data_IF_409729308416
#
_entry.id   IF_409729308416
#
_cell.length_a   1.000
_cell.length_b   1.000
_cell.length_c   1.000
_cell.angle_alpha   90.00
_cell.angle_beta   90.00
_cell.angle_gamma   90.00
#
_symmetry.space_group_name_H-M   'P 1'
#
loop_
_entity.id
_entity.type
_entity.pdbx_description
1 polymer ?
#
# COMPACT_ATOMS: atom_id res chain seq x y z
N UNK A 1 9.71 6.09 3.29
CA UNK A 1 9.11 6.75 4.86
C UNK A 1 11.06 5.24 5.46
N UNK A 2 11.49 5.29 6.43
CA UNK A 2 12.65 5.08 6.73
C UNK A 2 11.96 4.15 7.97
N UNK A 3 12.14 2.87 8.28
CA UNK A 3 12.17 2.34 9.28
C UNK A 3 13.04 1.32 9.64
N UNK A 4 13.98 1.27 11.02
CA UNK A 4 15.08 0.75 11.49
C UNK A 4 16.05 0.99 10.34
N UNK A 5 15.86 2.51 9.65
CA UNK A 5 17.08 2.64 8.45
C UNK A 5 16.85 1.96 7.02
N UNK A 6 16.16 0.77 7.08
CA UNK A 6 15.87 0.63 5.65
C UNK A 6 14.57 1.45 5.06
N UNK A 7 14.60 1.54 3.68
CA UNK A 7 13.73 2.31 2.83
C UNK A 7 12.67 1.35 2.74
N UNK A 8 11.39 2.14 2.94
CA UNK A 8 10.14 1.38 2.23
C UNK A 8 9.13 2.22 1.71
N UNK A 9 8.63 1.68 1.07
CA UNK A 9 7.63 2.20 0.13
C UNK A 9 5.77 1.92 0.88
N UNK A 10 5.36 3.27 0.80
CA UNK A 10 3.83 2.91 1.32
C UNK A 10 3.14 3.25 0.34
N UNK A 11 2.46 2.46 0.21
CA UNK A 11 0.40 1.96 -0.30
C UNK A 11 -0.56 2.48 -0.19
N UNK A 12 -1.21 3.29 -0.43
CA UNK A 12 -2.37 3.74 0.24
C UNK A 12 -3.67 3.79 -0.88
N UNK A 13 -4.91 3.51 -0.42
CA UNK A 13 -5.61 3.81 -0.92
C UNK A 13 -6.44 4.71 -0.47
N UNK A 14 -7.10 5.83 -1.38
CA UNK A 14 -8.31 6.49 -0.91
C UNK A 14 -9.37 6.32 -1.74
N UNK A 15 -10.37 6.65 -1.17
CA UNK A 15 -12.21 6.35 -1.62
C UNK A 15 -12.31 7.66 -2.48
N UNK A 16 -13.42 8.20 -2.32
CA UNK A 16 -13.78 9.48 -3.50
C UNK A 16 -14.03 10.54 -3.03
N UNK A 17 -14.47 10.67 -0.86
CA UNK A 17 -14.61 10.93 -0.42
C UNK A 17 -12.61 11.44 0.05
N UNK A 18 -11.81 10.85 -0.23
CA UNK A 18 -10.61 11.56 0.56
C UNK A 18 -10.00 10.83 1.71
N UNK A 19 -10.75 10.05 2.16
CA UNK A 19 -10.94 8.79 3.37
C UNK A 19 -9.44 7.99 2.82
N UNK A 20 -8.60 7.85 4.03
CA UNK A 20 -8.22 6.64 3.56
C UNK A 20 -8.51 5.06 4.13
N UNK A 21 -8.54 4.42 3.01
CA UNK A 21 -9.21 3.03 2.85
C UNK A 21 -8.34 1.89 3.45
N UNK A 22 -7.18 2.07 3.41
CA UNK A 22 -6.27 1.25 3.77
C UNK A 22 -4.66 1.74 3.27
N UNK A 23 -3.60 1.25 4.08
CA UNK A 23 -2.35 1.34 3.67
C UNK A 23 -1.35 0.33 4.11
N UNK A 24 -0.56 -0.08 3.09
CA UNK A 24 0.20 -0.74 3.04
C UNK A 24 1.84 -0.69 2.86
N UNK A 25 2.25 -1.48 3.25
CA UNK A 25 4.03 -1.41 3.67
C UNK A 25 4.56 -1.59 3.13
N UNK A 26 5.90 -1.87 1.68
CA UNK A 26 6.63 -2.94 1.26
C UNK A 26 8.26 -2.67 1.20
N UNK A 27 9.35 -3.18 1.42
CA UNK A 27 10.50 -3.22 1.66
C UNK A 27 10.78 -2.78 -0.05
N UNK A 28 10.01 -3.18 -1.12
CA UNK A 28 10.43 -3.31 -2.86
C UNK A 28 9.06 -2.40 -3.57
N UNK A 29 9.74 -2.32 -4.61
CA UNK A 29 8.86 -1.00 -4.99
C UNK A 29 8.35 -1.88 -6.50
N UNK A 30 7.80 -3.25 -6.53
CA UNK A 30 7.58 -4.12 -7.37
C UNK A 30 6.28 -4.31 -8.43
N UNK A 31 6.02 -4.80 -8.74
CA UNK A 31 4.75 -5.40 -9.61
C UNK A 31 3.74 -5.91 -8.66
N UNK A 32 4.55 -7.12 -8.44
CA UNK A 32 3.90 -7.87 -7.74
C UNK A 32 3.23 -7.94 -6.21
N UNK A 33 4.01 -6.66 -5.80
CA UNK A 33 3.71 -5.72 -4.56
C UNK A 33 3.10 -4.77 -4.91
N UNK A 34 2.35 -4.04 -6.01
CA UNK A 34 1.19 -3.17 -6.28
C UNK A 34 0.11 -4.18 -6.38
N UNK A 35 0.42 -5.77 -7.14
CA UNK A 35 -0.59 -6.17 -7.58
C UNK A 35 -1.07 -7.08 -6.26
N UNK A 36 -0.39 -7.13 -5.24
CA UNK A 36 -1.00 -7.77 -3.87
C UNK A 36 -1.64 -6.42 -2.60
N UNK A 37 -1.01 -5.26 -2.98
CA UNK A 37 -2.18 -4.37 -2.34
C UNK A 37 -3.42 -4.02 -3.52
N UNK A 38 -3.46 -3.38 -4.32
CA UNK A 38 -4.83 -4.06 -4.91
C UNK A 38 -5.63 -5.03 -4.76
N UNK A 39 -5.23 -6.49 -4.80
CA UNK A 39 -5.51 -7.55 -4.53
C UNK A 39 -6.64 -7.21 -3.23
N UNK A 40 -5.31 -6.88 -1.78
CA UNK A 40 -5.94 -6.39 -0.67
C UNK A 40 -6.92 -5.30 -0.52
N UNK A 41 -6.58 -3.97 -1.42
CA UNK A 41 -7.81 -3.33 -1.51
C UNK A 41 -8.93 -3.72 -1.77
N UNK A 42 -9.19 -4.45 -3.04
CA UNK A 42 -10.33 -4.59 -4.03
C UNK A 42 -11.54 -5.99 -2.83
N UNK A 43 -10.53 -6.77 -2.30
CA UNK A 43 -10.67 -7.59 -1.44
C UNK A 43 -11.53 -7.16 -0.38
N UNK A 44 -11.78 -5.88 0.32
CA UNK A 44 -11.83 -5.22 1.38
C UNK A 44 -13.36 -4.59 1.30
N UNK A 45 -14.28 -5.34 0.13
CA UNK A 45 -15.27 -5.21 0.24
C UNK A 45 -16.25 -6.38 -0.16
#
# INVERSE_FOLDING_TARGET
MKLNGEKLHLWRAFGQEGEVLESYVTKARDEAAALTFLGKALKAR
#
